data_IF_635718849086
#
_entry.id   IF_635718849086
#
_cell.length_a   1.000
_cell.length_b   1.000
_cell.length_c   1.000
_cell.angle_alpha   90.00
_cell.angle_beta   90.00
_cell.angle_gamma   90.00
#
_symmetry.space_group_name_H-M   'P 1'
#
loop_
_entity.id
_entity.type
_entity.pdbx_description
1 polymer ?
#
# COMPACT_ATOMS: atom_id res chain seq x y z
N UNK A 1 -28.82 21.09 -2.21
CA UNK A 1 -29.25 19.59 -1.84
C UNK A 1 -28.63 18.96 -2.97
N UNK A 2 -27.38 17.91 -3.19
CA UNK A 2 -26.48 17.13 -3.93
C UNK A 2 -27.43 16.51 -4.90
N UNK A 3 -27.10 16.09 -6.02
CA UNK A 3 -27.86 15.42 -7.12
C UNK A 3 -27.98 14.12 -6.38
N UNK A 4 -28.36 13.25 -7.14
CA UNK A 4 -28.85 12.03 -6.83
C UNK A 4 -27.69 10.87 -7.65
N UNK A 5 -27.51 11.38 -8.59
CA UNK A 5 -26.43 10.73 -9.40
C UNK A 5 -25.15 10.83 -9.19
N UNK A 6 -24.43 12.14 -8.52
CA UNK A 6 -23.56 12.68 -7.55
C UNK A 6 -23.81 11.47 -6.20
N UNK A 7 -24.37 11.29 -5.78
CA UNK A 7 -24.73 10.22 -4.43
C UNK A 7 -24.88 8.89 -4.83
N UNK A 8 -25.52 8.42 -5.47
CA UNK A 8 -25.13 7.12 -6.37
C UNK A 8 -23.78 7.35 -7.07
N UNK A 9 -22.90 7.80 -7.56
CA UNK A 9 -21.07 7.49 -8.27
C UNK A 9 -20.24 7.47 -7.05
N UNK A 10 -21.24 8.40 -5.93
CA UNK A 10 -19.96 8.10 -4.63
C UNK A 10 -19.90 6.66 -4.19
N UNK A 11 -21.48 6.36 -3.52
CA UNK A 11 -21.91 5.46 -2.67
C UNK A 11 -21.64 4.10 -3.83
N UNK A 12 -21.83 4.18 -5.05
CA UNK A 12 -20.93 2.93 -5.67
C UNK A 12 -20.42 2.48 -5.95
N UNK A 13 -19.36 4.17 -5.98
CA UNK A 13 -17.88 3.65 -6.55
C UNK A 13 -16.88 3.23 -4.90
N UNK A 14 -17.36 4.25 -3.85
CA UNK A 14 -16.73 3.71 -2.58
C UNK A 14 -17.35 2.11 -2.12
N UNK A 15 -18.23 1.51 -2.63
CA UNK A 15 -18.41 0.07 -2.21
C UNK A 15 -17.36 -1.07 -3.30
N UNK A 16 -16.64 -0.26 -4.39
CA UNK A 16 -16.19 -0.80 -5.47
C UNK A 16 -14.71 -0.92 -4.91
N UNK A 17 -14.06 -0.79 -3.91
CA UNK A 17 -12.74 0.05 -3.61
C UNK A 17 -12.49 -1.07 -2.26
N UNK A 18 -11.47 -1.81 -2.76
CA UNK A 18 -10.65 -3.02 -1.73
C UNK A 18 -9.42 -2.64 -0.92
N UNK A 19 -9.51 -2.74 -0.01
CA UNK A 19 -8.07 -2.23 0.88
C UNK A 19 -6.98 -3.29 0.93
N UNK A 20 -6.09 -2.95 0.16
CA UNK A 20 -4.89 -4.04 0.18
C UNK A 20 -3.79 -3.41 0.40
N UNK A 21 -2.87 -4.50 1.47
CA UNK A 21 -1.50 -4.51 2.18
C UNK A 21 -0.66 -4.79 1.01
N UNK A 22 0.47 -3.62 0.54
CA UNK A 22 1.18 -3.65 -0.59
C UNK A 22 2.19 -3.77 0.44
N UNK A 23 3.23 -5.06 0.17
CA UNK A 23 4.73 -4.92 1.07
C UNK A 23 5.95 -5.10 -0.30
N UNK A 24 6.95 -4.69 0.33
CA UNK A 24 7.73 -4.42 -0.87
C UNK A 24 9.24 -4.59 -0.25
N UNK A 25 10.16 -4.56 -1.16
CA UNK A 25 11.93 -4.86 -0.92
C UNK A 25 12.29 -4.44 -2.13
N UNK A 26 12.98 -3.48 -2.20
CA UNK A 26 14.09 -3.25 -3.30
C UNK A 26 15.37 -3.15 -3.59
N UNK A 27 15.73 -4.14 -4.20
CA UNK A 27 17.21 -4.59 -4.04
C UNK A 27 18.03 -3.88 -4.43
N UNK A 28 19.68 -3.91 -3.44
CA UNK A 28 20.45 -2.75 -4.52
C UNK A 28 21.05 -3.21 -5.26
N UNK A 29 20.56 -4.49 -6.21
CA UNK A 29 21.40 -5.31 -7.27
C UNK A 29 20.23 -5.23 -8.33
N UNK A 30 20.47 -5.54 -9.38
CA UNK A 30 19.84 -4.99 -10.77
C UNK A 30 19.82 -5.90 -11.77
N UNK A 31 19.33 -6.69 -12.69
CA UNK A 31 19.85 -7.60 -13.61
C UNK A 31 18.70 -7.59 -14.93
N UNK A 32 17.51 -6.83 -14.42
CA UNK A 32 16.21 -6.74 -15.81
C UNK A 32 15.57 -5.60 -15.39
N UNK A 33 15.95 -4.85 -14.34
CA UNK A 33 15.38 -3.22 -14.52
C UNK A 33 15.47 -2.18 -15.78
N UNK A 34 14.07 -2.74 -16.29
CA UNK A 34 13.65 -1.28 -16.91
C UNK A 34 13.71 0.20 -16.71
N UNK A 35 13.91 0.27 -14.61
CA UNK A 35 13.89 2.04 -14.43
C UNK A 35 14.72 2.59 -13.87
N UNK A 36 16.24 1.85 -14.57
CA UNK A 36 17.58 1.96 -13.95
C UNK A 36 17.80 1.22 -12.55
N UNK A 37 18.17 2.17 -11.76
CA UNK A 37 19.23 2.05 -10.60
C UNK A 37 17.94 1.20 -9.17
N UNK A 38 18.20 1.10 -8.04
CA UNK A 38 17.45 0.78 -7.07
C UNK A 38 16.66 1.87 -6.69
N UNK A 39 17.51 3.41 -6.87
CA UNK A 39 16.63 4.80 -6.30
C UNK A 39 15.91 4.74 -7.12
N UNK A 40 16.11 4.96 -8.55
CA UNK A 40 14.72 5.47 -9.33
C UNK A 40 13.57 4.06 -9.58
N UNK A 41 14.29 2.61 -9.40
CA UNK A 41 12.76 1.49 -8.92
C UNK A 41 12.20 2.32 -8.16
N UNK A 42 12.57 2.60 -6.36
CA UNK A 42 11.88 3.01 -5.43
C UNK A 42 11.32 4.22 -5.59
N UNK A 43 11.74 5.28 -6.03
CA UNK A 43 10.95 6.49 -6.44
C UNK A 43 9.73 6.10 -7.60
N UNK A 44 10.09 5.82 -8.37
CA UNK A 44 8.68 5.04 -9.62
C UNK A 44 7.92 4.27 -8.89
N UNK A 45 7.86 3.35 -7.90
CA UNK A 45 7.54 2.46 -6.75
C UNK A 45 6.26 3.32 -5.94
N UNK A 46 7.22 4.34 -5.36
CA UNK A 46 6.73 5.44 -4.15
C UNK A 46 5.33 6.32 -5.10
N UNK A 47 5.92 6.95 -5.98
CA UNK A 47 5.30 7.87 -6.83
C UNK A 47 3.64 7.31 -7.04
N UNK A 48 3.92 5.75 -7.34
CA UNK A 48 2.57 4.66 -8.05
C UNK A 48 2.05 5.27 -6.60
N UNK A 49 2.81 4.47 -5.27
CA UNK A 49 1.74 4.25 -4.51
C UNK A 49 1.11 5.22 -3.50
N UNK A 50 1.85 6.40 -3.86
CA UNK A 50 1.03 7.74 -3.19
C UNK A 50 -0.17 8.59 -3.70
N UNK A 51 0.21 8.12 -5.21
CA UNK A 51 -1.15 8.01 -5.65
C UNK A 51 -2.54 7.05 -5.64
N UNK A 52 -2.39 6.39 -4.75
CA UNK A 52 -3.07 5.28 -4.04
C UNK A 52 -3.24 5.07 -2.92
N UNK A 53 -2.89 5.81 -2.28
CA UNK A 53 -2.15 6.04 -0.62
C UNK A 53 -3.89 6.54 0.12
N UNK A 54 -3.89 5.16 0.89
CA UNK A 54 -4.94 5.55 2.10
C UNK A 54 -4.34 5.76 3.07
N UNK A 55 -3.61 5.24 3.52
CA UNK A 55 -2.75 5.14 4.26
C UNK A 55 -1.08 4.85 4.49
N UNK A 56 -0.30 5.13 5.17
CA UNK A 56 1.41 4.99 5.23
C UNK A 56 1.84 4.20 6.26
N UNK A 57 1.78 3.66 6.40
CA UNK A 57 2.75 1.85 7.60
C UNK A 57 3.96 2.65 8.60
N UNK A 58 4.33 3.46 7.46
CA UNK A 58 5.90 3.89 7.64
C UNK A 58 6.40 4.50 9.45
N UNK A 59 5.44 4.20 10.20
CA UNK A 59 6.08 4.92 11.40
C UNK A 59 5.97 4.21 12.46
N UNK A 60 5.68 2.69 11.81
CA UNK A 60 6.21 1.60 13.05
C UNK A 60 7.48 1.24 13.18
N UNK A 61 8.88 1.28 13.87
CA UNK A 61 9.65 1.12 14.28
C UNK A 61 10.07 0.07 14.97
N UNK A 62 9.88 -0.76 13.78
CA UNK A 62 9.73 -2.50 15.01
C UNK A 62 11.52 -2.82 14.59
N UNK A 63 12.32 -2.37 15.68
CA UNK A 63 13.41 -2.60 15.85
C UNK A 63 14.17 -4.17 15.71
N UNK A 64 14.37 -5.23 14.89
CA UNK A 64 14.62 -5.91 14.80
C UNK A 64 14.06 -6.83 13.56
N UNK A 65 12.98 -6.31 12.68
CA UNK A 65 12.72 -7.33 11.42
C UNK A 65 13.15 -6.59 10.37
N UNK A 66 14.02 -7.40 9.42
CA UNK A 66 14.41 -6.63 8.46
C UNK A 66 12.90 -5.76 7.65
N UNK A 67 13.62 -4.37 7.57
CA UNK A 67 12.75 -3.35 7.07
C UNK A 67 12.06 -3.77 5.63
N UNK A 68 10.87 -4.46 5.75
CA UNK A 68 10.01 -5.12 4.65
C UNK A 68 8.77 -3.46 4.50
N UNK A 69 9.33 -2.57 3.52
CA UNK A 69 8.16 -1.48 3.40
C UNK A 69 6.90 -1.82 3.26
N UNK A 70 6.10 -1.48 4.19
CA UNK A 70 4.52 -1.81 3.88
C UNK A 70 3.84 -0.59 3.43
N UNK A 71 2.79 -0.45 2.98
CA UNK A 71 1.35 0.79 2.28
C UNK A 71 0.39 0.03 2.27
N UNK A 72 -0.59 0.67 2.66
CA UNK A 72 -2.29 0.55 2.78
C UNK A 72 -3.29 1.37 1.75
N UNK A 73 -3.39 0.93 0.47
CA UNK A 73 -4.14 1.55 -0.33
C UNK A 73 -5.27 1.21 -0.39
N UNK A 74 -6.43 1.91 -1.18
CA UNK A 74 -7.76 1.34 -1.72
C UNK A 74 -7.55 1.22 -3.14
N UNK A 75 -8.52 0.42 -3.51
CA UNK A 75 -8.20 0.22 -5.12
C UNK A 75 -9.62 -0.32 -5.58
N UNK A 76 -10.18 -0.28 -7.06
CA UNK A 76 -11.18 -1.15 -7.71
C UNK A 76 -10.50 -1.63 -8.12
N UNK A 77 -9.41 -1.85 -8.35
CA UNK A 77 -8.76 -3.21 -9.32
C UNK A 77 -8.54 -4.38 -8.18
N UNK A 78 -8.45 -5.21 -8.68
CA UNK A 78 -7.96 -6.72 -8.48
C UNK A 78 -6.42 -6.53 -7.71
N UNK A 79 -6.71 -7.38 -6.97
CA UNK A 79 -4.98 -7.53 -6.49
C UNK A 79 -3.71 -7.56 -7.59
N UNK A 80 -4.13 -8.83 -8.71
CA UNK A 80 -3.63 -8.75 -9.94
C UNK A 80 -3.32 -8.20 -10.72
N UNK A 81 -4.57 -7.32 -10.79
CA UNK A 81 -4.33 -5.96 -11.40
C UNK A 81 -3.15 -4.77 -10.67
N UNK A 82 -3.44 -4.79 -9.59
CA UNK A 82 -2.75 -3.72 -8.78
C UNK A 82 -1.30 -4.18 -9.17
N UNK A 83 -0.89 -5.57 -8.67
CA UNK A 83 0.74 -5.81 -8.43
C UNK A 83 1.08 -6.12 -10.04
N UNK A 84 0.45 -6.18 -11.28
CA UNK A 84 1.08 -5.99 -12.51
C UNK A 84 1.53 -4.52 -13.00
N UNK A 85 0.68 -3.49 -12.57
CA UNK A 85 0.87 -2.67 -12.75
C UNK A 85 2.33 -1.80 -11.31
N UNK A 86 2.31 -1.77 -10.21
CA UNK A 86 3.26 -1.49 -9.43
C UNK A 86 4.42 -2.33 -9.63
N UNK A 87 4.46 -3.84 -10.28
CA UNK A 87 6.05 -4.40 -10.27
C UNK A 87 6.37 -3.92 -11.76
N UNK A 88 5.91 -3.42 -12.46
CA UNK A 88 6.16 -2.65 -13.89
C UNK A 88 8.04 -1.98 -13.48
N UNK A 89 7.72 -0.96 -13.10
CA UNK A 89 9.05 -0.50 -12.64
C UNK A 89 10.23 -1.28 -11.83
N UNK A 90 9.76 -2.56 -11.47
CA UNK A 90 10.78 -3.03 -10.84
C UNK A 90 11.53 -4.13 -11.60
N UNK A 91 12.91 -4.91 -10.85
CA UNK A 91 13.73 -5.34 -10.89
C UNK A 91 12.95 -6.73 -10.57
N UNK A 92 12.51 -7.93 -12.17
CA UNK A 92 11.49 -8.82 -11.69
C UNK A 92 12.15 -10.24 -11.34
N UNK A 93 13.96 -10.28 -10.82
CA UNK A 93 14.74 -10.90 -10.05
C UNK A 93 14.66 -10.90 -9.19
N UNK A 94 15.00 -9.39 -8.83
CA UNK A 94 16.06 -9.53 -7.26
C UNK A 94 14.82 -8.26 -6.30
N UNK A 95 14.16 -7.24 -7.04
CA UNK A 95 12.72 -6.93 -6.24
C UNK A 95 11.96 -7.72 -5.93
N UNK A 96 11.03 -7.42 -4.16
CA UNK A 96 9.74 -8.66 -4.02
C UNK A 96 8.98 -7.19 -3.96
N UNK A 97 8.01 -8.06 -4.45
CA UNK A 97 6.43 -7.28 -4.57
C UNK A 97 5.14 -8.03 -4.28
N UNK A 98 4.49 -8.07 -3.18
CA UNK A 98 3.46 -8.57 -2.75
C UNK A 98 2.24 -7.66 -2.70
N UNK A 99 0.74 -7.99 -2.84
CA UNK A 99 -0.34 -7.49 -3.00
C UNK A 99 -1.35 -8.86 -2.64
N UNK A 100 -1.71 -7.98 -1.03
CA UNK A 100 -2.71 -8.41 -0.23
C UNK A 100 -3.66 -8.08 -0.16
N UNK A 101 -5.10 -8.56 -0.48
CA UNK A 101 -6.17 -8.04 -0.18
C UNK A 101 -6.53 -8.19 1.24
N UNK A 102 -7.11 -7.08 2.00
CA UNK A 102 -7.42 -6.76 3.63
C UNK A 102 -8.63 -6.98 3.63
N UNK A 103 -9.04 -7.81 3.99
CA UNK A 103 -10.76 -8.11 4.47
C UNK A 103 -10.68 -7.17 5.44
N UNK A 104 -11.95 -6.53 5.22
CA UNK A 104 -12.71 -5.81 6.92
C UNK A 104 -13.13 -6.39 7.49
N UNK A 105 -13.27 -8.23 8.00
CA UNK A 105 -13.38 -8.44 9.62
C UNK A 105 -12.28 -8.95 9.90
N UNK A 106 -11.38 -9.16 9.51
CA UNK A 106 -9.84 -9.48 10.12
C UNK A 106 -9.29 -8.02 9.96
N UNK A 107 -9.67 -6.95 10.42
CA UNK A 107 -8.78 -5.59 11.15
C UNK A 107 -9.31 -5.49 12.65
N UNK A 108 -8.15 -5.04 13.34
CA UNK A 108 -8.45 -4.92 14.04
C UNK A 108 -7.62 -3.48 14.61
N UNK A 109 -8.31 -2.11 14.96
CA UNK A 109 -7.88 -1.40 15.71
C UNK A 109 -7.13 -1.51 17.11
N UNK A 110 -5.90 -1.27 16.88
CA UNK A 110 -5.01 -1.12 18.94
C UNK A 110 -5.29 0.97 18.46
N UNK A 111 -5.78 1.21 19.51
CA UNK A 111 -5.57 2.85 20.44
C UNK A 111 -4.47 2.93 20.23
N UNK A 112 -3.69 4.40 19.95
CA UNK A 112 -2.52 4.81 20.39
C UNK A 112 -2.63 4.79 21.63
N UNK A 113 -1.19 4.75 22.26
CA UNK A 113 -1.38 4.78 23.88
C UNK A 113 -1.38 6.05 24.55
N UNK A 114 -2.84 7.08 24.38
CA UNK A 114 -2.62 8.26 24.34
C UNK A 114 -3.65 8.62 25.71
N UNK A 115 -4.33 7.30 25.84
CA UNK A 115 -5.26 7.79 27.16
C UNK A 115 -5.31 6.86 28.35
N UNK A 116 -3.98 6.28 28.60
CA UNK A 116 -3.66 5.57 29.67
C UNK A 116 -3.19 6.33 30.67
N UNK A 117 -3.96 7.54 31.15
CA UNK A 117 -4.04 7.97 32.46
C UNK A 117 -3.35 6.75 33.36
N UNK A 118 -2.32 6.81 34.29
CA UNK A 118 -1.34 5.91 34.37
C UNK A 118 -3.05 5.68 35.88
N UNK A 119 -2.62 4.23 36.50
CA UNK A 119 -3.57 3.61 37.46
C UNK A 119 -2.74 4.50 38.90
N UNK A 120 -3.37 5.18 39.65
CA UNK A 120 -3.61 5.96 40.41
C UNK A 120 -3.20 4.90 41.98
#
# INVERSE_FOLDING_TARGET
MPDLRELIETTVLGDLTKRYLIVYRISTEAETSLSGNRDARYRNLIEKLERLEAERLSLFEDEGHVSTSCWIVRSPLSAAQLGGDLHNPLDKVNDHLAVFEVDDENQWSMPDARDRTAPV
#
